data_IF_671282978442
#
_entry.id   IF_671282978442
#
_cell.length_a   1.000
_cell.length_b   1.000
_cell.length_c   1.000
_cell.angle_alpha   90.00
_cell.angle_beta   90.00
_cell.angle_gamma   90.00
#
_symmetry.space_group_name_H-M   'P 1'
#
loop_
_entity.id
_entity.type
_entity.pdbx_description
1 polymer ?
#
# COMPACT_ATOMS: atom_id res chain seq x y z
N UNK A 1 13.15 6.09 8.25
CA UNK A 1 12.29 6.57 8.11
C UNK A 1 11.88 8.04 8.82
N UNK A 2 10.37 8.48 8.30
CA UNK A 2 9.85 9.85 8.92
C UNK A 2 9.43 9.96 10.19
N UNK A 3 8.99 10.84 10.92
CA UNK A 3 7.90 11.01 12.27
C UNK A 3 6.67 10.97 11.36
N UNK A 4 6.23 11.42 10.38
CA UNK A 4 5.00 11.34 9.94
C UNK A 4 4.35 9.38 9.31
N UNK A 5 5.17 8.69 9.37
CA UNK A 5 5.59 7.15 9.24
C UNK A 5 5.01 6.67 10.44
N UNK A 6 5.54 7.17 11.49
CA UNK A 6 5.22 6.71 13.41
C UNK A 6 3.97 7.23 13.31
N UNK A 7 3.71 8.45 13.25
CA UNK A 7 2.49 8.72 13.53
C UNK A 7 0.86 7.98 12.73
N UNK A 8 1.16 7.61 11.49
CA UNK A 8 0.75 6.79 10.72
C UNK A 8 0.36 5.73 11.32
N UNK A 9 1.42 4.89 11.81
CA UNK A 9 1.57 3.58 12.07
C UNK A 9 0.66 3.69 13.74
N UNK A 10 1.20 4.71 14.34
CA UNK A 10 -0.06 4.51 15.69
C UNK A 10 -1.51 5.24 15.30
N UNK A 11 -1.85 5.77 14.42
CA UNK A 11 -3.47 5.49 14.16
C UNK A 11 -3.66 4.52 13.91
N UNK A 12 -3.04 3.48 12.77
CA UNK A 12 -3.65 2.44 12.38
C UNK A 12 -4.04 1.25 13.61
N UNK A 13 -3.39 1.21 14.98
CA UNK A 13 -3.02 0.87 15.63
C UNK A 13 -4.03 0.43 16.64
N UNK A 14 -4.86 2.26 16.89
CA UNK A 14 -5.82 2.46 17.67
C UNK A 14 -7.40 2.05 17.17
N UNK A 15 -7.44 1.08 16.33
CA UNK A 15 -8.35 -0.13 16.15
C UNK A 15 -9.98 1.00 15.78
N UNK A 16 -10.70 1.29 16.50
CA UNK A 16 -12.47 2.14 15.98
C UNK A 16 -11.78 2.75 15.57
N UNK A 17 -11.49 3.56 15.40
CA UNK A 17 -11.23 5.45 14.53
C UNK A 17 -10.92 4.54 13.26
N UNK A 18 -9.93 3.85 12.83
CA UNK A 18 -9.68 3.47 11.71
C UNK A 18 -11.02 3.00 10.71
N UNK A 19 -12.02 2.34 11.28
CA UNK A 19 -13.20 1.64 10.75
C UNK A 19 -14.19 2.33 10.55
N UNK A 20 -14.68 3.22 11.87
CA UNK A 20 -15.01 4.50 11.71
C UNK A 20 -14.89 5.64 10.38
N UNK A 21 -13.21 5.83 9.98
CA UNK A 21 -12.80 6.94 8.47
C UNK A 21 -13.01 5.98 7.81
N UNK A 22 -12.78 4.56 7.24
CA UNK A 22 -13.52 3.92 6.37
C UNK A 22 -15.24 3.73 6.16
N UNK A 23 -15.27 3.59 6.94
CA UNK A 23 -17.25 4.06 7.11
C UNK A 23 -17.91 5.70 6.63
N UNK A 24 -17.06 6.34 6.99
CA UNK A 24 -16.61 7.46 6.85
C UNK A 24 -16.81 7.97 5.37
N UNK A 25 -16.46 7.39 4.50
CA UNK A 25 -15.41 7.39 2.76
C UNK A 25 -16.64 6.29 2.03
N UNK A 26 -17.70 5.55 2.61
CA UNK A 26 -18.64 5.27 1.71
C UNK A 26 -18.88 5.44 0.77
N UNK A 27 -19.06 6.38 0.58
CA UNK A 27 -19.45 7.33 -0.95
C UNK A 27 -18.49 6.90 -2.24
N UNK A 28 -17.41 6.43 -1.58
CA UNK A 28 -16.32 6.22 -3.03
C UNK A 28 -16.42 4.75 -2.95
N UNK A 29 -16.86 3.94 -4.63
CA UNK A 29 -17.26 3.15 -5.02
C UNK A 29 -15.87 1.91 -4.71
N UNK A 30 -15.92 0.92 -4.26
CA UNK A 30 -15.12 0.10 -3.21
C UNK A 30 -14.37 0.23 -2.19
N UNK A 31 -14.73 1.39 -1.64
CA UNK A 31 -14.36 2.09 -0.44
C UNK A 31 -12.99 3.00 -0.69
N UNK A 32 -12.33 2.45 0.41
CA UNK A 32 -10.54 3.40 0.36
C UNK A 32 -9.98 2.38 1.35
N UNK A 33 -8.81 2.59 1.01
CA UNK A 33 -7.21 2.57 1.89
C UNK A 33 -6.58 3.58 2.78
N UNK A 34 -6.23 3.39 3.79
CA UNK A 34 -5.43 4.33 4.40
C UNK A 34 -4.08 3.82 4.34
N UNK A 35 -3.56 4.60 3.70
CA UNK A 35 -1.91 3.97 3.34
C UNK A 35 -1.22 4.83 4.13
N UNK A 36 -0.48 4.13 4.85
CA UNK A 36 0.75 5.31 5.56
C UNK A 36 1.83 5.23 4.97
N UNK A 37 2.52 7.08 4.90
CA UNK A 37 3.27 7.49 4.48
C UNK A 37 3.96 8.83 5.38
N UNK A 38 5.11 9.04 4.92
CA UNK A 38 5.86 10.40 5.61
C UNK A 38 4.49 11.19 5.96
N UNK A 39 3.91 11.29 5.51
CA UNK A 39 3.11 12.58 5.99
C UNK A 39 1.68 12.26 7.11
N UNK A 40 1.63 10.91 7.36
CA UNK A 40 0.70 10.79 7.59
C UNK A 40 -0.30 9.63 7.01
N UNK A 41 -1.38 9.92 6.92
CA UNK A 41 -2.32 8.27 6.41
C UNK A 41 -3.06 8.91 4.51
N UNK A 42 -2.30 8.63 3.76
CA UNK A 42 -3.08 9.12 3.04
C UNK A 42 -4.22 8.31 2.34
N UNK A 43 -5.52 8.84 2.25
CA UNK A 43 -6.69 7.94 1.47
C UNK A 43 -6.89 8.26 0.33
N UNK A 44 -6.67 6.65 0.14
CA UNK A 44 -6.67 6.21 -1.48
C UNK A 44 -8.19 5.41 -2.11
N UNK A 45 -8.86 5.89 -3.09
CA UNK A 45 -10.04 5.34 -3.77
C UNK A 45 -9.45 4.18 -4.07
N UNK A 46 -10.47 3.37 -3.72
CA UNK A 46 -10.55 1.82 -4.80
C UNK A 46 -11.54 1.77 -5.47
N UNK A 47 -11.55 2.80 -6.33
CA UNK A 47 -12.62 2.33 -7.42
C UNK A 47 -12.32 2.22 -8.74
N UNK A 48 -12.49 1.22 -8.58
CA UNK A 48 -12.04 0.68 -10.00
C UNK A 48 -12.68 0.91 -11.58
N UNK A 49 -13.28 1.53 -11.49
CA UNK A 49 -13.99 2.01 -12.21
C UNK A 49 -13.20 3.27 -12.92
N UNK A 50 -11.78 3.91 -12.13
CA UNK A 50 -11.27 4.47 -12.28
C UNK A 50 -9.97 4.46 -13.15
N UNK A 51 -9.57 5.30 -14.23
CA UNK A 51 -8.51 4.81 -15.62
C UNK A 51 -7.00 4.89 -14.33
N UNK A 52 -7.19 5.03 -12.99
CA UNK A 52 -5.91 5.52 -12.81
C UNK A 52 -5.96 5.75 -11.15
N UNK A 53 -4.79 5.11 -10.15
CA UNK A 53 -4.99 5.16 -8.74
C UNK A 53 -5.56 6.76 -8.54
N UNK A 54 -6.33 6.85 -7.47
CA UNK A 54 -6.99 8.38 -7.04
C UNK A 54 -6.63 8.32 -5.46
N UNK A 55 -5.79 9.71 -4.69
CA UNK A 55 -5.80 9.98 -3.85
C UNK A 55 -6.65 10.50 -3.44
N UNK A 56 -8.02 10.88 -2.49
CA UNK A 56 -9.10 11.08 -2.09
C UNK A 56 -8.93 12.33 -1.64
N UNK A 57 -9.09 13.86 -2.05
CA UNK A 57 -8.71 14.98 -1.67
C UNK A 57 -8.55 16.11 -3.18
N UNK A 58 -8.92 17.26 -2.67
CA UNK A 58 -8.79 18.54 -3.50
C UNK A 58 -6.94 17.82 -4.11
N UNK A 59 -7.08 19.54 -5.29
CA UNK A 59 -5.73 19.92 -5.37
C UNK A 59 -4.86 19.98 -4.57
N UNK A 60 -5.05 20.57 -3.30
CA UNK A 60 -4.93 21.02 -1.97
C UNK A 60 -4.00 19.80 -1.34
N UNK A 61 -2.25 19.88 -1.26
CA UNK A 61 -2.08 18.86 -0.95
C UNK A 61 -2.15 18.07 0.29
N UNK A 62 -3.12 18.90 1.41
CA UNK A 62 -2.91 17.94 2.52
C UNK A 62 -4.47 17.32 2.44
N UNK A 63 -5.40 18.01 1.11
CA UNK A 63 -6.56 16.88 1.42
C UNK A 63 -6.83 15.67 1.29
N UNK A 64 -5.89 15.15 1.13
CA UNK A 64 -6.06 13.67 0.68
C UNK A 64 -5.15 12.79 2.10
N UNK A 65 -5.14 13.66 3.06
CA UNK A 65 -4.16 12.83 4.26
C UNK A 65 -4.96 13.64 5.42
N UNK A 66 -4.55 12.61 6.03
CA UNK A 66 -5.44 12.42 7.40
C UNK A 66 -4.46 12.32 8.68
N UNK A 67 -3.99 13.48 9.26
CA UNK A 67 -3.45 13.43 10.28
C UNK A 67 -4.10 12.31 11.83
N UNK A 68 -5.10 12.47 11.36
CA UNK A 68 -5.27 11.82 13.21
C UNK A 68 -6.91 11.23 12.67
N UNK A 69 -7.21 10.02 13.47
CA UNK A 69 -8.55 9.63 13.29
C UNK A 69 -9.08 9.18 14.14
N UNK A 70 -10.75 10.03 14.14
CA UNK A 70 -10.91 9.86 12.94
C UNK A 70 -11.03 11.51 12.71
N UNK A 71 -11.44 11.57 11.12
CA UNK A 71 -11.41 13.03 10.69
C UNK A 71 -12.81 13.30 10.92
N UNK A 72 -12.69 14.70 10.96
CA UNK A 72 -13.73 15.65 11.31
C UNK A 72 -14.64 15.69 9.92
N UNK A 73 -16.07 15.55 9.91
CA UNK A 73 -17.01 15.43 8.81
C UNK A 73 -15.98 16.41 8.22
N UNK A 74 -16.31 17.72 8.05
CA UNK A 74 -15.87 18.89 7.39
C UNK A 74 -14.60 18.49 6.36
N UNK A 75 -13.83 18.05 7.10
CA UNK A 75 -12.69 17.20 6.05
C UNK A 75 -12.98 15.89 4.88
N UNK A 76 -13.69 15.08 5.64
CA UNK A 76 -13.93 14.19 4.54
C UNK A 76 -14.86 14.64 3.84
N UNK A 77 -16.01 15.39 3.74
CA UNK A 77 -16.92 16.98 2.55
C UNK A 77 -15.34 17.37 2.01
N UNK A 78 -15.26 17.65 2.01
CA UNK A 78 -14.12 18.50 1.33
C UNK A 78 -13.27 17.47 0.65
N UNK A 79 -12.44 16.11 0.96
CA UNK A 79 -11.97 15.28 0.48
C UNK A 79 -12.70 14.17 -0.96
N UNK A 80 -14.15 13.90 0.09
CA UNK A 80 -14.78 13.47 -1.55
C UNK A 80 -15.33 14.49 -2.66
N UNK A 81 -15.29 15.79 -1.96
CA UNK A 81 -15.63 16.69 -3.03
C UNK A 81 -14.38 17.10 -4.70
N UNK A 82 -13.44 17.09 -3.49
CA UNK A 82 -11.92 16.90 -4.28
C UNK A 82 -11.89 15.49 -5.24
N UNK A 83 -12.45 14.12 -4.77
CA UNK A 83 -12.61 12.95 -5.14
C UNK A 83 -12.96 13.08 -6.46
N UNK A 84 -14.71 13.73 -6.91
CA UNK A 84 -15.09 13.85 -7.82
C UNK A 84 -14.56 14.59 -8.74
N UNK A 85 -14.31 15.32 -8.30
CA UNK A 85 -13.88 16.78 -9.43
C UNK A 85 -12.22 15.81 -9.72
N UNK A 86 -11.81 15.02 -9.18
CA UNK A 86 -10.77 14.65 -9.98
C UNK A 86 -10.81 13.27 -11.16
N UNK A 87 -12.03 12.70 -10.62
CA UNK A 87 -12.36 11.52 -10.96
C UNK A 87 -13.13 12.03 -12.52
N UNK A 88 -13.85 12.74 -12.14
CA UNK A 88 -14.44 13.65 -13.70
C UNK A 88 -13.18 13.76 -14.73
N UNK A 89 -11.76 14.72 -14.49
CA UNK A 89 -11.28 15.19 -14.84
C UNK A 89 -10.23 14.30 -15.55
N UNK A 90 -9.97 12.59 -14.99
CA UNK A 90 -8.89 11.81 -14.75
C UNK A 90 -8.74 11.36 -16.70
N UNK A 91 -7.58 11.70 -17.33
CA UNK A 91 -7.82 11.40 -19.09
C UNK A 91 -6.79 10.59 -19.12
N UNK A 92 -6.11 9.64 -18.26
CA UNK A 92 -4.72 8.85 -18.53
C UNK A 92 -5.27 7.34 -18.15
N UNK A 93 -5.43 6.60 -18.66
CA UNK A 93 -5.51 4.63 -18.25
C UNK A 93 -4.06 4.64 -18.06
N UNK A 94 -3.92 3.92 -17.15
CA UNK A 94 -2.54 3.34 -16.35
C UNK A 94 -2.87 1.94 -15.99
N UNK A 95 -2.16 0.95 -16.97
CA UNK A 95 -2.72 -0.72 -16.82
C UNK A 95 -2.19 -1.08 -15.41
N UNK A 96 -0.64 -0.81 -15.28
CA UNK A 96 -0.33 -1.23 -13.75
C UNK A 96 -0.96 -0.46 -12.43
N UNK A 97 -1.11 1.37 -12.50
CA UNK A 97 -1.88 1.28 -11.44
C UNK A 97 -3.13 0.71 -11.32
N UNK A 98 -3.57 0.30 -12.69
CA UNK A 98 -5.52 -0.68 -12.51
C UNK A 98 -5.25 -1.84 -11.95
N UNK A 99 -3.90 -2.48 -12.38
CA UNK A 99 -4.01 -3.53 -11.67
C UNK A 99 -3.36 -3.77 -10.43
N UNK A 100 -2.61 -2.74 -9.94
CA UNK A 100 -1.91 -2.40 -8.38
C UNK A 100 -3.80 -1.98 -7.80
N UNK A 101 -4.60 -1.59 -7.97
CA UNK A 101 -5.65 -1.02 -7.56
C UNK A 101 -6.72 -2.25 -7.09
N UNK A 102 -6.35 -3.35 -8.21
CA UNK A 102 -7.07 -4.69 -8.23
C UNK A 102 -6.66 -5.26 -6.98
N UNK A 103 -5.91 -5.21 -7.16
CA UNK A 103 -4.56 -6.49 -6.34
C UNK A 103 -5.27 -5.81 -4.54
N UNK A 104 -4.74 -4.47 -4.34
CA UNK A 104 -5.42 -4.18 -3.20
C UNK A 104 -6.74 -3.74 -2.85
N UNK A 105 -7.81 -3.79 -3.78
CA UNK A 105 -8.92 -3.54 -3.38
C UNK A 105 -9.08 -5.08 -3.35
N UNK A 106 -9.11 -6.53 -3.74
CA UNK A 106 -9.34 -8.02 -3.44
C UNK A 106 -8.97 -8.36 -2.02
N UNK A 107 -7.50 -7.82 -1.87
CA UNK A 107 -6.85 -8.37 -0.39
C UNK A 107 -7.39 -7.70 0.33
N UNK A 108 -8.01 -6.23 0.89
CA UNK A 108 -8.53 -5.76 1.41
C UNK A 108 -9.70 -6.40 1.59
N UNK A 109 -10.82 -6.64 0.85
CA UNK A 109 -12.10 -7.41 0.54
C UNK A 109 -11.68 -9.13 0.70
N UNK A 110 -10.46 -9.47 0.88
CA UNK A 110 -10.08 -10.88 0.94
C UNK A 110 -9.03 -11.59 2.15
N UNK A 111 -9.57 -10.76 3.28
CA UNK A 111 -8.62 -10.77 4.63
C UNK A 111 -7.13 -10.98 4.23
N UNK A 112 -7.01 -9.59 3.51
CA UNK A 112 -5.53 -8.84 3.41
C UNK A 112 -4.87 -10.07 1.91
N UNK A 113 -5.44 -11.13 1.43
CA UNK A 113 -4.97 -12.44 0.92
C UNK A 113 -4.84 -11.85 -0.41
N UNK A 114 -3.38 -12.09 -1.20
CA UNK A 114 -3.08 -11.54 -2.61
C UNK A 114 -3.34 -12.85 -3.31
N UNK A 115 -3.59 -12.72 -4.64
CA UNK A 115 -3.52 -14.33 -5.55
C UNK A 115 -2.69 -15.24 -5.48
N UNK A 116 -1.72 -15.28 -5.40
CA UNK A 116 -0.19 -16.06 -4.59
C UNK A 116 -0.57 -16.62 -3.63
N UNK A 117 -0.20 -17.97 -3.40
CA UNK A 117 -1.15 -18.58 -2.17
C UNK A 117 -0.04 -18.26 -0.94
N UNK A 118 -0.24 -17.47 0.35
CA UNK A 118 0.44 -17.67 1.56
C UNK A 118 0.87 -16.14 1.42
N UNK A 119 0.63 -15.53 0.57
CA UNK A 119 1.11 -14.18 0.25
C UNK A 119 0.10 -12.79 0.95
N UNK A 120 0.40 -12.48 2.14
CA UNK A 120 -0.55 -11.08 2.23
C UNK A 120 -0.14 -9.52 2.33
N UNK A 121 -1.51 -8.88 1.58
CA UNK A 121 -1.13 -7.70 1.44
C UNK A 121 -0.49 -6.60 2.97
N UNK A 122 0.77 -5.77 2.62
CA UNK A 122 0.60 -4.91 3.92
C UNK A 122 0.99 -3.27 3.32
N UNK A 123 1.73 -3.26 2.36
CA UNK A 123 2.01 -1.45 1.74
C UNK A 123 2.09 -1.59 0.71
N UNK A 124 1.74 -0.18 0.44
CA UNK A 124 2.08 0.42 -1.38
C UNK A 124 2.72 1.44 -1.25
N UNK A 125 3.33 1.14 -2.15
CA UNK A 125 4.65 2.67 -2.65
C UNK A 125 5.19 3.05 -1.74
N UNK A 126 6.17 2.04 -0.89
CA UNK A 126 7.42 2.40 0.23
C UNK A 126 8.45 3.23 -0.71
N UNK A 127 8.50 4.22 -0.23
CA UNK A 127 9.72 5.09 -0.93
C UNK A 127 10.92 5.10 -0.12
N UNK A 128 12.35 5.02 -0.89
CA UNK A 128 13.09 5.10 0.02
C UNK A 128 14.01 6.58 -0.53
N UNK A 129 15.32 6.51 0.34
CA UNK A 129 15.70 8.02 0.67
C UNK A 129 15.95 8.82 -0.92
N UNK A 130 16.27 7.73 -1.54
CA UNK A 130 16.88 8.37 -2.95
C UNK A 130 15.54 8.17 -4.16
N UNK A 131 14.53 7.80 -3.21
CA UNK A 131 13.04 8.13 -4.03
C UNK A 131 12.57 7.09 -5.22
N UNK A 132 13.84 5.91 -4.93
CA UNK A 132 13.13 4.44 -5.50
C UNK A 132 11.98 4.20 -4.65
N UNK A 133 10.91 3.27 -5.20
CA UNK A 133 10.19 2.58 -4.66
C UNK A 133 9.69 1.14 -4.63
N UNK A 134 8.97 0.82 -4.40
CA UNK A 134 8.40 -0.98 -3.93
C UNK A 134 7.12 -0.91 -4.08
N UNK A 135 6.61 -1.18 -5.26
CA UNK A 135 5.01 -1.27 -5.94
C UNK A 135 4.27 -1.57 -4.85
N UNK A 136 4.34 -2.49 -4.38
CA UNK A 136 3.76 -3.44 -3.26
C UNK A 136 5.08 -4.58 -2.24
N UNK A 137 4.37 -4.57 -0.50
CA UNK A 137 5.19 -5.19 -0.21
C UNK A 137 3.82 -6.18 0.49
N UNK A 138 4.24 -7.06 0.83
CA UNK A 138 3.68 -8.13 1.24
C UNK A 138 4.15 -9.10 2.44
N UNK A 139 3.58 -9.75 2.88
CA UNK A 139 4.57 -10.97 3.80
C UNK A 139 3.87 -12.67 3.78
N UNK A 140 4.90 -13.42 4.04
CA UNK A 140 4.77 -14.81 3.77
C UNK A 140 4.65 -15.12 5.70
N UNK A 141 3.51 -15.13 6.25
CA UNK A 141 3.26 -15.31 8.08
C UNK A 141 3.93 -16.52 8.03
N UNK A 142 3.68 -17.50 7.41
CA UNK A 142 4.43 -19.18 7.72
C UNK A 142 5.58 -19.12 7.37
N UNK A 143 6.15 -18.19 6.76
CA UNK A 143 7.46 -18.68 6.53
C UNK A 143 8.23 -17.33 7.23
N UNK A 144 7.57 -16.79 7.72
CA UNK A 144 8.24 -15.43 8.60
C UNK A 144 9.16 -14.08 7.43
N UNK A 145 8.61 -14.52 6.32
CA UNK A 145 9.42 -13.50 5.06
C UNK A 145 8.86 -12.72 5.00
N UNK A 146 9.49 -11.25 3.87
CA UNK A 146 8.51 -10.29 3.37
C UNK A 146 8.46 -11.02 1.88
N UNK A 147 7.55 -10.61 1.18
CA UNK A 147 7.59 -10.74 -0.38
C UNK A 147 7.62 -8.96 -1.11
N UNK A 148 8.67 -8.50 -1.82
CA UNK A 148 8.61 -7.56 -2.84
C UNK A 148 7.89 -7.63 -3.78
N UNK A 149 6.91 -6.52 -4.35
CA UNK A 149 5.76 -7.17 -5.36
C UNK A 149 6.67 -6.24 -6.53
N UNK A 150 7.22 -6.27 -7.59
CA UNK A 150 7.28 -4.92 -9.12
C UNK A 150 6.22 -5.37 -9.49
N UNK A 151 5.48 -4.47 -9.92
CA UNK A 151 4.34 -4.61 -11.01
C UNK A 151 4.30 -3.93 -12.71
N UNK A 152 4.19 -4.61 -13.39
CA UNK A 152 4.32 -4.21 -14.88
C UNK A 152 3.18 -4.19 -14.92
N UNK A 153 3.49 -3.47 -16.55
CA UNK A 153 1.70 -3.53 -17.43
C UNK A 153 1.75 -4.56 -18.07
N UNK A 154 2.95 -5.28 -18.35
CA UNK A 154 2.74 -6.43 -19.22
C UNK A 154 4.43 -7.33 -18.59
N UNK A 155 4.14 -8.71 -19.18
CA UNK A 155 4.76 -9.22 -19.12
C UNK A 155 6.27 -9.01 -19.83
N UNK A 156 5.64 -8.42 -21.12
CA UNK A 156 7.14 -7.88 -21.92
C UNK A 156 8.06 -6.66 -21.68
N UNK A 157 6.95 -6.09 -20.51
CA UNK A 157 7.21 -5.20 -19.51
C UNK A 157 8.25 -5.57 -18.94
N UNK A 158 8.20 -6.43 -18.06
CA UNK A 158 8.82 -7.11 -17.37
C UNK A 158 10.25 -7.71 -17.84
N UNK A 159 10.10 -8.55 -18.27
CA UNK A 159 11.21 -8.77 -19.50
C UNK A 159 12.57 -8.20 -20.13
N UNK A 160 11.50 -6.81 -19.87
CA UNK A 160 12.21 -5.73 -20.80
C UNK A 160 13.48 -5.17 -19.75
N UNK A 161 15.14 -5.27 -21.03
CA UNK A 161 16.18 -4.91 -19.96
C UNK A 161 16.30 -3.67 -20.29
N UNK A 162 16.20 -2.38 -19.00
CA UNK A 162 16.60 -1.19 -18.77
C UNK A 162 17.41 -0.91 -18.42
N UNK A 163 18.70 -0.54 -18.72
CA UNK A 163 20.01 -0.16 -18.15
C UNK A 163 19.65 0.87 -17.11
N UNK A 164 18.87 1.92 -17.31
CA UNK A 164 18.64 3.42 -16.57
C UNK A 164 18.15 2.96 -15.21
N UNK A 165 17.15 1.58 -15.67
CA UNK A 165 16.74 1.16 -14.08
C UNK A 165 16.91 -0.08 -13.66
N UNK A 166 18.82 -0.52 -13.99
CA UNK A 166 19.45 -1.34 -13.15
C UNK A 166 18.98 -2.71 -13.98
N UNK A 167 18.33 -2.86 -14.49
CA UNK A 167 18.24 -4.30 -14.99
C UNK A 167 16.70 -4.82 -15.79
N UNK A 168 16.33 -5.57 -15.91
CA UNK A 168 14.70 -6.00 -16.07
C UNK A 168 14.11 -5.93 -14.90
N UNK A 169 12.64 -6.58 -14.87
CA UNK A 169 11.65 -5.58 -13.02
C UNK A 169 12.06 -6.93 -12.57
N UNK A 170 13.08 -8.07 -12.58
CA UNK A 170 13.29 -8.67 -11.30
C UNK A 170 15.08 -8.57 -10.76
N UNK A 171 15.35 -7.80 -11.57
CA UNK A 171 16.92 -7.21 -11.07
C UNK A 171 16.17 -5.98 -10.04
N UNK A 172 15.47 -4.94 -10.40
CA UNK A 172 14.58 -3.78 -9.91
C UNK A 172 14.12 -4.81 -8.47
N UNK A 173 13.09 -5.46 -8.49
CA UNK A 173 12.70 -6.32 -7.48
C UNK A 173 14.06 -6.95 -6.39
N UNK A 174 14.59 -7.30 -7.01
CA UNK A 174 15.88 -7.92 -5.95
C UNK A 174 16.76 -6.49 -5.35
N UNK A 175 17.00 -5.83 -6.10
CA UNK A 175 18.11 -4.43 -5.45
C UNK A 175 16.91 -3.74 -4.82
N UNK A 176 15.43 -3.64 -4.58
CA UNK A 176 14.59 -2.90 -3.94
C UNK A 176 14.52 -4.17 -2.23
N UNK A 177 14.47 -5.59 -2.58
CA UNK A 177 14.72 -6.84 -1.54
C UNK A 177 15.95 -6.23 -1.00
N UNK A 178 17.25 -6.28 -1.69
CA UNK A 178 17.92 -6.26 -0.55
C UNK A 178 17.97 -4.54 0.18
N UNK A 179 17.96 -3.52 -0.62
CA UNK A 179 17.77 -2.69 0.25
C UNK A 179 17.01 -2.35 1.64
N UNK A 180 15.89 -3.30 1.23
CA UNK A 180 14.47 -3.49 2.32
C UNK A 180 15.20 -3.96 3.48
N UNK A 181 16.35 -4.86 3.25
CA UNK A 181 16.96 -6.04 4.20
C UNK A 181 17.90 -5.52 4.48
N UNK A 182 18.83 -4.21 3.92
CA UNK A 182 20.05 -3.54 4.34
C UNK A 182 19.11 -1.83 5.49
N UNK A 183 18.15 -1.91 5.81
CA UNK A 183 17.40 -1.01 6.60
C UNK A 183 16.80 -1.84 7.34
N UNK A 184 16.85 -3.04 7.32
CA UNK A 184 15.68 -3.97 8.48
C UNK A 184 15.64 -3.71 9.54
N UNK A 185 16.74 -3.21 10.67
CA UNK A 185 16.98 -2.90 11.82
C UNK A 185 15.62 -1.71 11.97
N UNK A 186 15.36 -1.18 11.21
CA UNK A 186 14.17 0.23 11.27
C UNK A 186 12.88 -0.06 10.33
N UNK A 187 12.97 -1.16 9.63
CA UNK A 187 11.88 -1.39 8.78
C UNK A 187 11.11 -2.42 8.88
N UNK A 188 11.57 -3.57 9.36
CA UNK A 188 10.97 -4.65 9.85
C UNK A 188 10.33 -4.41 10.93
N UNK A 189 9.89 -4.07 12.23
CA UNK A 189 9.31 -3.94 13.05
C UNK A 189 8.09 -2.71 12.93
N UNK A 190 8.54 -1.63 12.16
CA UNK A 190 7.58 -0.59 11.23
C UNK A 190 6.80 -1.44 10.20
N UNK A 191 6.92 -2.53 9.50
CA UNK A 191 6.17 -3.41 8.66
C UNK A 191 5.44 -4.17 9.17
N UNK A 192 6.26 -4.88 10.23
CA UNK A 192 5.18 -5.65 11.22
C UNK A 192 4.01 -5.02 12.00
N UNK A 193 4.59 -4.04 12.39
CA UNK A 193 3.16 -3.25 12.76
C UNK A 193 2.10 -2.98 12.38
N UNK A 194 2.24 -2.84 10.68
CA UNK A 194 1.36 -2.36 9.67
C UNK A 194 0.40 -3.47 9.86
N UNK A 195 1.18 -4.39 9.73
CA UNK A 195 0.66 -6.33 9.24
C UNK A 195 -0.05 -6.37 10.21
N UNK A 196 0.31 -6.48 11.52
CA UNK A 196 -0.71 -6.60 12.25
C UNK A 196 -2.00 -5.41 12.82
N UNK A 197 -1.50 -4.39 12.41
CA UNK A 197 -2.47 -3.58 12.19
C UNK A 197 -3.67 -3.45 11.34
N UNK A 198 -3.58 -3.94 10.25
CA UNK A 198 -3.89 -4.69 9.19
C UNK A 198 -4.97 -5.88 9.53
N UNK A 199 -4.02 -6.35 10.43
CA UNK A 199 -4.60 -7.66 10.27
C UNK A 199 -6.00 -7.86 11.08
N UNK A 200 -5.71 -6.79 12.24
CA UNK A 200 -6.73 -6.68 13.13
C UNK A 200 -8.37 -6.18 12.44
N UNK A 201 -7.81 -5.38 11.69
CA UNK A 201 -8.74 -4.80 11.10
C UNK A 201 -9.80 -5.23 10.03
N UNK A 202 -9.07 -6.44 9.24
CA UNK A 202 -9.30 -7.23 8.05
C UNK A 202 -9.66 -8.67 8.23
N UNK A 203 -9.52 -8.90 9.41
CA UNK A 203 -10.15 -10.53 10.13
C UNK A 203 -9.16 -11.76 9.44
N UNK A 204 -7.75 -11.11 9.26
CA UNK A 204 -7.05 -11.63 8.45
C UNK A 204 -6.46 -12.98 9.71
N UNK A 205 -5.87 -13.65 9.10
CA UNK A 205 -5.01 -15.35 9.64
C UNK A 205 -4.08 -14.46 10.90
N UNK A 206 -4.76 -15.37 12.40
CA UNK A 206 -3.91 -15.05 13.35
C UNK A 206 -2.32 -14.94 13.43
N UNK A 207 -1.67 -15.61 12.28
CA UNK A 207 -0.10 -15.93 11.84
C UNK A 207 0.11 -14.15 11.35
N UNK A 208 -0.71 -13.59 10.92
CA UNK A 208 -0.34 -12.22 11.03
C UNK A 208 -0.34 -11.02 12.10
N UNK A 209 -1.54 -11.34 12.97
CA UNK A 209 -1.39 -10.25 14.15
C UNK A 209 -0.32 -11.16 15.63
N UNK A 210 0.75 -12.02 14.76
CA UNK A 210 1.31 -12.12 15.79
C UNK A 210 2.69 -12.39 14.88
N UNK A 211 2.94 -12.20 13.59
CA UNK A 211 3.95 -11.59 12.76
C UNK A 211 5.36 -11.14 13.57
N UNK A 212 6.09 -12.62 13.09
CA UNK A 212 7.52 -12.26 13.42
C UNK A 212 8.39 -12.41 12.34
N UNK A 213 9.13 -11.49 11.58
CA UNK A 213 9.87 -12.02 10.47
C UNK A 213 11.48 -12.13 10.74
N UNK A 214 11.52 -13.26 10.15
CA UNK A 214 12.99 -13.59 10.08
C UNK A 214 13.80 -12.29 9.79
N UNK A 215 14.62 -11.42 10.48
CA UNK A 215 15.83 -10.50 10.38
C UNK A 215 16.75 -10.85 9.17
N UNK A 216 17.36 -12.69 9.17
CA UNK A 216 18.53 -12.60 8.40
C UNK A 216 18.10 -13.00 7.07
N UNK A 217 17.17 -13.49 7.28
CA UNK A 217 16.41 -13.29 5.62
C UNK A 217 15.83 -12.27 4.66
N UNK A 218 16.52 -11.77 3.73
CA UNK A 218 16.73 -11.06 2.19
C UNK A 218 14.90 -11.45 1.94
N UNK A 219 14.25 -10.50 1.78
CA UNK A 219 12.77 -11.02 1.30
C UNK A 219 12.61 -11.45 -0.22
N UNK A 220 11.70 -12.46 -0.40
CA UNK A 220 11.48 -13.12 -1.63
C UNK A 220 11.17 -11.50 -2.89
N UNK A 221 11.40 -12.13 -3.89
CA UNK A 221 10.62 -10.92 -4.84
C UNK A 221 9.52 -11.92 -5.57
N UNK A 222 8.84 -11.08 -5.71
CA UNK A 222 7.99 -11.00 -7.09
C UNK A 222 7.64 -9.66 -8.44
N UNK A 223 7.46 -10.27 -9.30
CA UNK A 223 6.95 -9.57 -10.51
C UNK A 223 5.72 -9.98 -11.02
N UNK A 224 4.92 -8.94 -10.91
CA UNK A 224 3.40 -9.26 -11.85
C UNK A 224 2.88 -8.29 -12.43
N UNK A 225 2.38 -8.63 -13.43
CA UNK A 225 1.34 -8.19 -14.35
C UNK A 225 0.09 -8.32 -14.35
N UNK A 226 -0.98 -7.86 -15.18
CA UNK A 226 -2.26 -8.26 -15.21
C UNK A 226 -2.52 -9.27 -16.22
#
# INVERSE_FOLDING_TARGET
MRDGHRRAVEELERGDDYLATRAAYARIPGGVYLRPTERGLVVLALDGSCASMIGVGGRDRDDHVVARLPPSTAHVERALAGYEAKRATLARPSIEERHALALIAGALAGDLSLPWPGVFFVHQEWRFADRTKIDLLAVDPSRGRWTVIELKKSEAAARANDPRKGGDAWAQARAYAQRLHAERAELYPFFERIARALARHHGAPSAMCELRVDAEHVPDVLVAWP
#
